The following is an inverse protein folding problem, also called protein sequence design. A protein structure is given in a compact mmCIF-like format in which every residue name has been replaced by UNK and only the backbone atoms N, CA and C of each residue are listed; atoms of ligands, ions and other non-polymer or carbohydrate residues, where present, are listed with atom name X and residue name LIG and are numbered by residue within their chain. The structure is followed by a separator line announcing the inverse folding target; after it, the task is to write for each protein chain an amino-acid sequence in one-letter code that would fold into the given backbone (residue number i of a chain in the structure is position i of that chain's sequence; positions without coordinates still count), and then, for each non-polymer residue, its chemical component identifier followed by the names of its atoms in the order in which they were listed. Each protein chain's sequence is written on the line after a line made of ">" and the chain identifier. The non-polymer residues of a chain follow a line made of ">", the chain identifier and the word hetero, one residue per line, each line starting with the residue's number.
data_IF_727480426478
#
_entry.id   IF_727480426478
#
_cell.length_a   1.000
_cell.length_b   1.000
_cell.length_c   1.000
_cell.angle_alpha   90.00
_cell.angle_beta   90.00
_cell.angle_gamma   90.00
#
_symmetry.space_group_name_H-M   'P 1'
#
loop_
_entity.id
_entity.type
_entity.pdbx_description
1 polymer ?
#
# COMPACT_ATOMS: atom_id res chain seq x y z
N UNK A 1 33.12 -3.20 0.46
CA UNK A 1 32.56 -3.11 1.80
C UNK A 1 31.26 -1.78 1.19
N UNK A 2 29.68 -2.82 1.82
CA UNK A 2 28.27 -2.13 1.10
C UNK A 2 28.50 -0.81 1.52
N UNK A 3 28.27 0.17 1.00
CA UNK A 3 28.26 1.92 1.29
C UNK A 3 26.83 2.23 1.44
N UNK A 4 25.97 0.97 2.34
CA UNK A 4 24.42 1.97 2.70
C UNK A 4 24.05 1.01 3.94
N UNK A 5 23.53 1.92 4.91
CA UNK A 5 22.96 1.14 5.90
C UNK A 5 22.11 0.19 5.68
N UNK A 6 22.35 -1.10 6.63
CA UNK A 6 20.88 -2.01 6.50
C UNK A 6 19.51 -1.14 6.97
N UNK A 7 17.87 -0.94 6.29
CA UNK A 7 17.22 -0.33 6.88
C UNK A 7 16.41 -0.98 8.13
N UNK A 8 16.47 -0.06 9.16
CA UNK A 8 16.19 -0.57 10.56
C UNK A 8 15.02 -0.98 10.84
N UNK A 9 14.22 -1.10 9.73
CA UNK A 9 12.91 -1.70 9.91
C UNK A 9 12.84 -3.17 10.39
N UNK A 10 14.20 -3.61 9.97
CA UNK A 10 14.27 -5.42 10.17
C UNK A 10 14.91 -5.70 11.42
N UNK A 11 15.43 -4.63 12.26
CA UNK A 11 16.15 -4.71 13.57
C UNK A 11 15.22 -4.58 14.59
N UNK A 12 13.87 -3.16 14.42
CA UNK A 12 13.09 -2.73 14.82
C UNK A 12 12.15 -4.18 15.24
N UNK A 13 11.99 -4.98 13.57
CA UNK A 13 10.70 -6.17 14.35
C UNK A 13 11.40 -7.42 15.02
N UNK A 14 12.84 -7.18 15.05
CA UNK A 14 13.46 -8.42 15.52
C UNK A 14 13.04 -8.16 16.95
N UNK A 15 13.42 -6.88 17.76
CA UNK A 15 13.09 -6.63 18.93
C UNK A 15 11.35 -6.93 19.50
N UNK A 16 10.28 -6.71 18.91
CA UNK A 16 9.35 -6.99 18.56
C UNK A 16 9.22 -8.50 18.93
N UNK A 17 9.79 -9.33 18.30
CA UNK A 17 10.10 -10.93 18.22
C UNK A 17 10.65 -11.27 20.31
N UNK A 18 11.69 -10.41 19.80
CA UNK A 18 12.53 -11.23 21.29
C UNK A 18 12.03 -10.34 22.62
N UNK A 19 11.56 -9.41 22.42
CA UNK A 19 11.21 -8.75 23.80
C UNK A 19 10.33 -9.31 24.75
N UNK A 20 10.45 -10.14 26.24
CA UNK A 20 9.46 -10.64 26.89
C UNK A 20 8.23 -9.70 27.34
N UNK A 21 7.13 -9.55 27.04
CA UNK A 21 5.94 -8.71 27.54
C UNK A 21 5.76 -8.98 28.80
N UNK A 22 5.86 -7.80 29.67
CA UNK A 22 5.23 -8.14 31.27
C UNK A 22 3.60 -8.46 30.95
N UNK A 23 2.94 -9.52 32.18
CA UNK A 23 2.01 -9.78 31.95
C UNK A 23 0.90 -8.72 32.31
N UNK A 24 0.00 -8.19 31.82
CA UNK A 24 -1.22 -7.58 31.33
C UNK A 24 -0.80 -6.69 30.50
N UNK A 25 0.35 -6.39 30.23
CA UNK A 25 0.76 -4.97 29.08
C UNK A 25 1.03 -5.63 27.83
N UNK A 26 -0.01 -5.04 27.11
CA UNK A 26 0.11 -5.56 25.48
C UNK A 26 1.10 -4.25 24.88
N UNK A 27 1.58 -4.70 23.95
CA UNK A 27 2.52 -3.78 22.92
C UNK A 27 1.60 -2.91 22.15
N UNK A 28 1.81 -1.56 22.15
CA UNK A 28 0.78 -0.76 20.95
C UNK A 28 2.11 -0.32 19.94
N UNK A 29 1.61 -1.10 18.67
CA UNK A 29 2.22 -0.92 17.78
C UNK A 29 1.95 0.54 16.74
N UNK A 30 2.74 1.26 16.84
CA UNK A 30 2.33 2.83 16.18
C UNK A 30 3.75 2.99 15.08
N UNK A 31 4.01 1.56 14.92
CA UNK A 31 5.39 1.59 13.15
C UNK A 31 4.64 1.72 12.21
N UNK A 32 3.21 1.33 12.17
CA UNK A 32 2.56 0.60 10.86
C UNK A 32 2.26 2.53 10.14
N UNK A 33 2.43 2.72 9.09
CA UNK A 33 2.26 3.84 7.94
C UNK A 33 0.74 3.26 7.06
N UNK A 34 0.83 2.55 6.84
CA UNK A 34 -0.15 1.89 5.91
C UNK A 34 -1.19 1.84 6.39
N UNK A 35 -2.68 1.79 6.11
CA UNK A 35 -3.94 1.58 6.44
C UNK A 35 -3.80 0.23 6.75
N UNK A 36 -4.58 -0.04 8.15
CA UNK A 36 -4.80 -1.73 8.56
C UNK A 36 -6.26 -2.07 7.74
N UNK A 37 -7.13 -1.41 7.41
CA UNK A 37 -7.80 -1.56 6.48
C UNK A 37 -7.66 -2.01 5.19
N UNK A 38 -8.65 -2.90 4.51
CA UNK A 38 -8.63 -3.89 2.96
C UNK A 38 -8.60 -2.45 2.32
N UNK A 39 -8.12 -2.57 1.37
CA UNK A 39 -8.90 -0.90 0.39
C UNK A 39 -10.43 -1.18 0.05
N UNK A 40 -11.24 0.05 -0.05
CA UNK A 40 -12.81 0.22 -0.64
C UNK A 40 -13.03 -0.93 -1.44
N UNK A 41 -14.02 -1.63 -0.97
CA UNK A 41 -14.89 -2.25 -2.25
C UNK A 41 -15.09 -2.41 -3.30
N UNK A 42 -15.37 -0.81 -3.48
CA UNK A 42 -14.94 -1.11 -5.40
C UNK A 42 -14.48 -0.88 -5.85
N UNK A 43 -12.95 -0.22 -5.60
CA UNK A 43 -11.78 -0.90 -5.72
C UNK A 43 -11.63 -2.28 -5.96
N UNK A 44 -11.39 -3.24 -4.70
CA UNK A 44 -11.61 -4.43 -4.83
C UNK A 44 -12.18 -5.32 -6.04
N UNK A 45 -13.10 -4.82 -6.29
CA UNK A 45 -14.17 -4.93 -7.16
C UNK A 45 -13.98 -4.47 -8.49
N UNK A 46 -13.25 -3.56 -9.33
CA UNK A 46 -12.85 -3.23 -10.04
C UNK A 46 -11.88 -3.72 -10.68
N UNK A 47 -10.86 -4.30 -9.40
CA UNK A 47 -9.74 -5.16 -9.72
C UNK A 47 -10.34 -6.17 -10.39
N UNK A 48 -10.63 -7.26 -9.43
CA UNK A 48 -11.65 -8.62 -10.06
C UNK A 48 -12.32 -8.46 -11.20
N UNK A 49 -12.94 -7.42 -11.63
CA UNK A 49 -13.14 -7.41 -13.20
C UNK A 49 -12.76 -6.87 -13.84
N UNK A 50 -11.22 -6.69 -13.82
CA UNK A 50 -10.83 -6.41 -14.77
C UNK A 50 -9.37 -7.82 -15.03
N UNK A 51 -9.40 -8.37 -13.90
CA UNK A 51 -8.19 -9.21 -13.99
C UNK A 51 -8.82 -10.39 -14.80
N UNK A 52 -10.19 -10.92 -14.43
CA UNK A 52 -10.86 -11.78 -15.18
C UNK A 52 -11.92 -11.52 -16.54
N UNK A 53 -11.93 -10.13 -16.81
CA UNK A 53 -12.77 -9.80 -18.06
C UNK A 53 -11.92 -9.15 -19.02
N UNK A 54 -10.68 -9.00 -18.50
CA UNK A 54 -9.69 -8.36 -19.74
C UNK A 54 -8.21 -8.81 -19.56
N UNK A 55 -8.32 -9.78 -20.69
CA UNK A 55 -6.67 -10.72 -20.74
C UNK A 55 -5.58 -9.71 -21.01
N UNK A 56 -5.76 -8.56 -21.61
CA UNK A 56 -4.66 -7.49 -21.93
C UNK A 56 -4.45 -6.58 -20.41
N UNK A 57 -4.99 -6.98 -18.86
CA UNK A 57 -4.74 -5.93 -17.64
C UNK A 57 -3.53 -6.53 -17.37
N UNK A 58 -2.93 -7.72 -17.77
CA UNK A 58 -1.23 -7.92 -17.31
C UNK A 58 -0.45 -7.38 -17.84
N UNK A 59 -0.95 -6.60 -19.32
CA UNK A 59 0.12 -6.14 -20.48
C UNK A 59 0.25 -4.59 -19.75
N UNK A 60 1.36 -3.88 -20.07
CA UNK A 60 1.98 -2.65 -20.02
C UNK A 60 0.74 -1.51 -20.37
N UNK A 61 0.56 -0.22 -19.73
CA UNK A 61 -0.17 0.61 -20.08
C UNK A 61 0.31 1.54 -20.58
N UNK A 62 -0.25 2.45 -20.56
CA UNK A 62 0.24 3.98 -21.65
C UNK A 62 1.49 4.34 -20.60
N UNK A 63 2.78 4.95 -20.89
CA UNK A 63 4.00 5.84 -20.23
C UNK A 63 3.36 6.52 -18.91
N UNK A 64 2.51 7.63 -19.24
CA UNK A 64 1.77 8.52 -18.66
C UNK A 64 0.62 8.00 -17.71
N UNK A 65 0.30 6.61 -17.57
CA UNK A 65 -0.83 5.79 -17.02
C UNK A 65 -2.27 6.42 -18.21
N UNK A 66 -2.90 5.53 -17.57
CA UNK A 66 -4.76 5.34 -18.13
C UNK A 66 -5.61 6.52 -18.50
N UNK A 67 -5.45 7.30 -19.99
CA UNK A 67 -5.87 8.59 -20.04
C UNK A 67 -7.09 8.61 -19.41
N UNK A 68 -8.17 8.21 -19.17
CA UNK A 68 -9.17 8.28 -18.43
C UNK A 68 -9.45 8.60 -16.80
N UNK A 69 -8.04 7.69 -15.76
CA UNK A 69 -7.83 8.02 -14.96
C UNK A 69 -7.10 9.08 -14.74
N UNK A 70 -6.32 9.65 -15.61
CA UNK A 70 -5.86 10.88 -15.40
C UNK A 70 -6.56 11.92 -15.68
N UNK A 71 -7.74 12.23 -16.89
CA UNK A 71 -8.67 13.18 -16.92
C UNK A 71 -9.58 13.02 -15.51
N UNK A 72 -9.99 11.89 -14.82
CA UNK A 72 -10.66 11.74 -13.48
C UNK A 72 -10.02 12.60 -12.65
N UNK A 73 -8.72 12.21 -12.33
CA UNK A 73 -7.91 12.54 -11.04
C UNK A 73 -7.84 14.38 -11.29
N UNK A 74 -7.96 14.76 -12.37
CA UNK A 74 -7.75 16.24 -13.08
C UNK A 74 -9.15 16.93 -12.53
N UNK A 75 -9.82 16.23 -12.82
CA UNK A 75 -11.26 16.97 -12.85
C UNK A 75 -11.34 17.03 -11.27
N UNK A 76 -11.42 15.61 -10.28
CA UNK A 76 -11.23 16.37 -8.96
C UNK A 76 -10.32 16.85 -8.24
N UNK A 77 -9.26 16.87 -8.54
CA UNK A 77 -8.55 17.94 -8.06
C UNK A 77 -9.14 19.66 -8.09
N UNK A 78 -9.07 19.77 -9.79
CA UNK A 78 -10.16 20.87 -9.79
C UNK A 78 -10.87 21.26 -9.00
N UNK A 79 -11.94 20.55 -9.37
CA UNK A 79 -12.78 20.83 -8.01
C UNK A 79 -12.76 20.71 -6.39
N UNK A 80 -11.50 20.39 -5.91
CA UNK A 80 -11.58 20.65 -4.25
C UNK A 80 -10.82 21.46 -4.04
N UNK A 81 -9.64 21.98 -5.16
CA UNK A 81 -9.33 22.96 -4.39
C UNK A 81 -9.32 24.05 -5.91
#
# INVERSE_FOLDING_TARGET
>A
MARTARPPIMEVRRWLVETPLPPGLPLLDFSQAAPADPPPEPLRAAMAEAALGDPAAHLYGPVLGLPALRERVAAEWSAAY
#
